data_IF_605527541406
#
_entry.id   IF_605527541406
#
_cell.length_a   1.000
_cell.length_b   1.000
_cell.length_c   1.000
_cell.angle_alpha   90.00
_cell.angle_beta   90.00
_cell.angle_gamma   90.00
#
_symmetry.space_group_name_H-M   'P 1'
#
loop_
_entity.id
_entity.type
_entity.pdbx_description
1 polymer ?
#
# COMPACT_ATOMS: atom_id res chain seq x y z
N UNK A 1 -8.86 3.69 -8.63
CA UNK A 1 -9.68 4.76 -8.71
C UNK A 1 -10.80 4.87 -10.48
N UNK A 2 -11.82 4.73 -10.16
CA UNK A 2 -12.67 4.38 -11.58
C UNK A 2 -13.40 5.81 -12.00
N UNK A 3 -13.28 6.08 -13.25
CA UNK A 3 -13.82 7.57 -13.52
C UNK A 3 -15.31 7.41 -13.44
N UNK A 4 -16.05 8.27 -13.60
CA UNK A 4 -17.35 7.79 -14.14
C UNK A 4 -18.14 7.07 -15.59
N UNK A 5 -16.76 7.39 -16.32
CA UNK A 5 -16.65 5.92 -17.60
C UNK A 5 -16.17 4.85 -17.87
N UNK A 6 -16.07 4.61 -16.20
CA UNK A 6 -15.24 3.37 -16.11
C UNK A 6 -14.24 3.02 -16.55
N UNK A 7 -13.32 4.07 -16.88
CA UNK A 7 -11.86 3.89 -17.09
C UNK A 7 -11.18 4.36 -16.22
N UNK A 8 -9.95 3.84 -16.22
CA UNK A 8 -8.69 4.52 -15.12
C UNK A 8 -8.90 5.86 -14.75
N UNK A 9 -9.05 6.77 -13.92
CA UNK A 9 -9.20 8.13 -13.43
C UNK A 9 -7.22 7.61 -12.69
N UNK A 10 -6.95 9.19 -13.11
CA UNK A 10 -5.78 9.91 -12.55
C UNK A 10 -6.14 10.82 -12.03
N UNK A 11 -5.97 11.35 -10.60
CA UNK A 11 -6.32 12.78 -10.59
C UNK A 11 -5.11 14.31 -10.86
N UNK A 12 -5.39 15.45 -11.17
CA UNK A 12 -4.99 16.27 -11.59
C UNK A 12 -3.58 16.50 -10.82
N UNK A 13 -3.66 15.99 -9.05
CA UNK A 13 -2.53 16.43 -8.08
C UNK A 13 -2.73 17.77 -7.54
N UNK A 14 -3.84 18.61 -7.61
CA UNK A 14 -4.55 19.42 -6.72
C UNK A 14 -4.93 19.08 -5.21
N UNK A 15 -5.63 19.67 -4.45
CA UNK A 15 -6.28 19.43 -3.25
C UNK A 15 -6.97 18.79 -3.06
N UNK A 16 -8.30 18.97 -4.23
CA UNK A 16 -9.63 18.67 -4.62
C UNK A 16 -9.47 17.69 -5.24
N UNK A 17 -8.49 17.13 -5.86
CA UNK A 17 -8.35 16.06 -6.98
C UNK A 17 -6.49 15.07 -7.28
N UNK A 18 -6.75 14.50 -5.74
CA UNK A 18 -5.38 13.84 -5.59
C UNK A 18 -5.02 12.91 -6.45
N UNK A 19 -3.60 13.48 -6.77
CA UNK A 19 -2.84 12.67 -7.81
C UNK A 19 -2.43 11.07 -6.49
N UNK A 20 -2.72 9.76 -7.68
CA UNK A 20 -2.55 8.77 -6.70
C UNK A 20 -2.22 7.67 -8.26
N UNK A 21 -0.85 7.31 -8.45
CA UNK A 21 -0.65 5.55 -8.91
C UNK A 21 -0.30 4.95 -7.97
N UNK A 22 -0.73 3.56 -8.31
CA UNK A 22 0.07 2.43 -7.64
C UNK A 22 0.79 1.57 -8.74
N UNK A 23 1.84 0.84 -8.65
CA UNK A 23 2.77 0.01 -9.24
C UNK A 23 3.15 -1.39 -7.94
N UNK A 24 3.06 -1.88 -9.08
CA UNK A 24 2.70 -3.86 -8.42
C UNK A 24 3.43 -4.32 -9.62
N UNK A 25 3.29 -5.65 -9.73
CA UNK A 25 3.53 -6.81 -10.59
C UNK A 25 2.76 -8.11 -10.04
N UNK A 26 2.54 -9.16 -11.19
CA UNK A 26 2.50 -10.78 -10.25
C UNK A 26 3.11 -10.95 -9.34
N UNK A 27 4.58 -10.87 -9.84
CA UNK A 27 5.70 -11.38 -9.34
C UNK A 27 5.68 -10.55 -7.38
N UNK A 28 5.42 -9.67 -7.60
CA UNK A 28 5.72 -8.92 -6.26
C UNK A 28 4.60 -9.45 -5.31
N UNK A 29 3.56 -9.48 -5.69
CA UNK A 29 1.99 -10.24 -5.39
C UNK A 29 2.20 -11.66 -4.72
N UNK A 30 2.97 -12.59 -6.16
CA UNK A 30 2.88 -13.81 -5.58
C UNK A 30 4.09 -14.23 -4.54
N UNK A 31 5.18 -12.76 -3.89
CA UNK A 31 6.02 -13.15 -3.30
C UNK A 31 5.53 -12.62 -2.16
N UNK A 32 4.68 -11.75 -1.92
CA UNK A 32 4.32 -11.35 -0.95
C UNK A 32 3.21 -12.59 -0.35
N UNK A 33 2.40 -12.99 -0.84
CA UNK A 33 1.74 -14.24 -0.39
C UNK A 33 2.19 -15.16 -0.27
N UNK A 34 3.98 -15.45 -0.45
CA UNK A 34 4.37 -16.46 0.14
C UNK A 34 4.32 -16.26 1.69
N UNK A 35 4.78 -14.94 2.18
CA UNK A 35 4.97 -14.28 3.37
C UNK A 35 3.56 -13.87 4.08
N UNK A 36 3.22 -13.33 3.80
CA UNK A 36 1.77 -12.74 4.58
C UNK A 36 1.06 -13.96 4.21
N UNK A 37 0.86 -15.42 5.01
CA UNK A 37 -0.08 -16.40 5.17
C UNK A 37 0.15 -16.55 6.90
N UNK A 38 -1.51 -16.89 7.31
CA UNK A 38 -1.75 -17.40 8.74
C UNK A 38 -0.93 -17.65 9.40
N UNK A 39 -0.09 -18.73 8.84
CA UNK A 39 1.13 -19.61 9.54
C UNK A 39 2.49 -18.82 10.01
N UNK A 40 2.50 -17.79 9.93
CA UNK A 40 3.74 -17.01 9.55
C UNK A 40 3.31 -15.84 10.15
N UNK A 41 4.47 -14.66 11.30
CA UNK A 41 4.39 -13.49 11.08
C UNK A 41 5.00 -12.83 10.10
N UNK A 42 3.90 -11.95 9.93
CA UNK A 42 3.79 -11.14 8.38
C UNK A 42 4.14 -9.68 9.12
N UNK A 43 5.26 -8.86 8.62
CA UNK A 43 5.70 -7.44 9.61
C UNK A 43 5.62 -6.56 7.54
N UNK A 44 4.29 -6.26 7.91
CA UNK A 44 4.21 -4.88 6.52
C UNK A 44 4.64 -3.92 7.01
N UNK A 45 5.49 -3.28 5.70
CA UNK A 45 6.17 -2.02 5.77
C UNK A 45 5.40 -0.84 4.97
N UNK A 46 5.59 0.25 5.03
CA UNK A 46 5.15 1.41 4.47
C UNK A 46 6.04 2.50 4.62
N UNK A 47 6.41 3.16 3.82
CA UNK A 47 7.73 3.97 4.04
C UNK A 47 7.50 5.25 2.62
N UNK A 48 7.29 6.41 3.21
CA UNK A 48 6.99 7.67 2.22
C UNK A 48 8.98 8.48 1.81
N UNK A 49 8.83 8.12 0.84
CA UNK A 49 10.08 8.73 0.27
C UNK A 49 10.07 9.93 -0.55
N UNK A 50 10.72 10.58 -0.18
CA UNK A 50 10.99 12.22 -0.87
C UNK A 50 12.29 11.91 -2.16
N UNK A 51 11.94 13.16 -2.93
CA UNK A 51 13.23 13.33 -4.20
C UNK A 51 13.37 12.47 -4.73
N UNK A 52 12.32 11.33 -5.21
CA UNK A 52 12.33 10.84 -6.69
C UNK A 52 11.76 11.49 -7.70
N UNK A 53 11.00 12.66 -7.80
CA UNK A 53 10.81 13.70 -8.75
C UNK A 53 10.93 15.08 -9.01
N UNK A 54 10.92 15.23 -10.27
CA UNK A 54 11.24 16.87 -9.73
C UNK A 54 10.16 17.59 -9.12
N UNK A 55 9.09 17.35 -9.52
CA UNK A 55 7.69 18.06 -8.86
C UNK A 55 7.32 17.30 -7.21
N UNK A 56 8.72 16.62 -7.01
CA UNK A 56 8.81 16.78 -5.18
C UNK A 56 7.76 15.75 -5.12
N UNK A 57 6.87 14.82 -5.68
CA UNK A 57 5.71 13.63 -5.22
C UNK A 57 6.14 13.11 -4.43
N UNK A 58 5.91 12.11 -3.12
CA UNK A 58 6.19 11.12 -2.64
C UNK A 58 6.21 9.68 -2.91
N UNK A 59 7.31 9.00 -2.94
CA UNK A 59 6.80 7.28 -3.38
C UNK A 59 6.69 6.69 -1.85
N UNK A 60 5.48 6.14 -1.52
CA UNK A 60 5.16 5.20 -0.81
C UNK A 60 5.60 4.10 -1.49
N UNK A 61 6.78 3.41 -0.52
CA UNK A 61 6.97 2.00 -0.52
C UNK A 61 6.05 1.32 0.10
N UNK A 62 5.66 0.07 -0.45
CA UNK A 62 5.12 -1.40 0.25
C UNK A 62 5.61 -2.16 0.36
N UNK A 63 6.20 -3.03 1.38
CA UNK A 63 6.81 -4.14 1.54
C UNK A 63 6.52 -5.14 2.20
N UNK A 64 7.14 -6.38 2.95
CA UNK A 64 7.42 -7.31 3.67
C UNK A 64 8.31 -7.28 4.25
N UNK A 65 9.09 -7.82 5.69
CA UNK A 65 10.34 -8.24 5.83
C UNK A 65 9.88 -9.93 5.85
N UNK A 66 10.89 -10.89 5.21
CA UNK A 66 10.67 -11.94 4.96
C UNK A 66 11.56 -12.89 6.22
N UNK A 67 11.19 -14.10 6.46
CA UNK A 67 11.81 -15.17 7.70
C UNK A 67 13.73 -14.81 7.22
N UNK A 68 14.34 -14.19 6.13
CA UNK A 68 15.81 -13.67 6.68
C UNK A 68 15.48 -12.53 6.60
N UNK A 69 14.81 -11.78 7.08
CA UNK A 69 15.31 -10.47 7.61
C UNK A 69 15.19 -9.30 7.06
N UNK A 70 14.88 -9.41 5.38
CA UNK A 70 15.07 -8.97 3.86
C UNK A 70 13.84 -8.43 4.08
N UNK A 71 13.97 -7.04 3.15
CA UNK A 71 13.09 -6.31 2.83
C UNK A 71 12.50 -6.54 1.52
N UNK A 72 11.23 -7.26 1.49
CA UNK A 72 10.71 -7.36 -0.02
C UNK A 72 9.83 -6.59 -0.53
N UNK A 73 9.96 -5.94 -1.87
CA UNK A 73 8.92 -4.58 -2.03
C UNK A 73 7.56 -5.74 -2.51
N UNK A 74 6.65 -4.85 -2.53
CA UNK A 74 4.92 -5.06 -2.54
C UNK A 74 4.56 -4.16 -3.46
N UNK A 75 4.17 -3.22 -3.35
CA UNK A 75 4.03 -1.95 -4.71
C UNK A 75 4.93 -0.56 -4.19
N UNK A 76 4.57 -0.05 -4.91
CA UNK A 76 5.11 1.42 -5.08
C UNK A 76 3.94 2.66 -5.13
N UNK A 77 3.84 3.61 -4.79
CA UNK A 77 2.18 4.35 -4.81
C UNK A 77 3.31 6.16 -5.20
N UNK A 78 2.55 6.93 -6.11
CA UNK A 78 3.04 7.80 -6.28
C UNK A 78 1.88 8.41 -6.20
N UNK A 79 1.90 9.48 -4.30
CA UNK A 79 0.91 10.58 -4.49
C UNK A 79 1.35 11.83 -4.70
N UNK A 80 0.48 12.79 -4.36
CA UNK A 80 0.14 14.17 -4.67
C UNK A 80 0.43 14.59 -3.28
N UNK A 81 -0.37 14.02 -2.52
CA UNK A 81 -0.65 14.40 -0.84
C UNK A 81 0.09 13.32 0.03
N UNK A 82 0.22 13.85 1.49
CA UNK A 82 0.11 12.62 2.40
C UNK A 82 -0.99 13.04 3.34
N UNK A 83 -2.18 12.89 3.21
CA UNK A 83 -2.90 12.53 3.86
C UNK A 83 -3.85 11.32 4.45
N UNK A 84 -4.40 10.97 5.43
CA UNK A 84 -4.45 9.85 5.64
C UNK A 84 -5.32 9.01 5.22
N UNK A 85 -6.31 9.83 4.23
CA UNK A 85 -7.36 9.22 3.20
C UNK A 85 -6.66 8.88 1.72
N UNK A 86 -5.48 9.59 1.74
CA UNK A 86 -4.52 9.17 0.21
C UNK A 86 -3.42 7.95 0.74
N UNK A 87 -2.90 7.78 1.90
CA UNK A 87 -2.39 6.44 2.46
C UNK A 87 -3.51 5.28 2.41
N UNK A 88 -5.08 5.78 2.97
CA UNK A 88 -5.91 4.89 2.91
C UNK A 88 -6.18 4.60 1.78
N UNK A 89 -6.48 5.12 0.37
CA UNK A 89 -6.36 4.70 -0.94
C UNK A 89 -5.42 4.00 -1.13
N UNK A 90 -4.70 4.42 -0.95
CA UNK A 90 -3.81 3.19 -1.80
C UNK A 90 -3.15 2.09 -1.00
N UNK A 91 -3.19 2.01 0.95
CA UNK A 91 -3.50 0.14 0.61
C UNK A 91 -5.20 -0.09 1.14
N UNK A 92 -5.88 0.02 1.07
CA UNK A 92 -6.66 -0.51 0.14
C UNK A 92 -6.61 -0.97 -0.88
N UNK A 93 -6.36 -0.61 -2.00
CA UNK A 93 -5.91 -1.03 -3.39
C UNK A 93 -5.11 -1.52 -3.62
N UNK A 94 -4.38 -2.03 -2.68
CA UNK A 94 -3.41 -2.86 -2.90
C UNK A 94 -3.82 -4.43 -2.16
N UNK A 95 -4.74 -3.93 -0.86
CA UNK A 95 -4.91 -5.24 -0.47
C UNK A 95 -6.29 -5.90 -1.22
N UNK A 96 -7.10 -5.15 -1.97
CA UNK A 96 -8.12 -5.48 -3.37
C UNK A 96 -7.53 -5.93 -4.39
N UNK A 97 -6.12 -5.50 -4.76
CA UNK A 97 -5.54 -5.89 -6.11
C UNK A 97 -5.22 -7.55 -5.51
N UNK A 98 -4.50 -7.38 -4.48
CA UNK A 98 -4.01 -8.80 -4.39
C UNK A 98 -5.58 -9.66 -4.03
N UNK A 99 -6.28 -9.46 -3.81
CA UNK A 99 -7.93 -10.34 -3.69
C UNK A 99 -7.86 -10.52 -4.98
N UNK A 100 -8.31 -9.70 -6.16
CA UNK A 100 -9.07 -9.97 -7.64
C UNK A 100 -8.02 -10.65 -8.34
N UNK A 101 -6.60 -10.63 -8.05
CA UNK A 101 -5.67 -11.03 -9.11
C UNK A 101 -5.30 -12.80 -8.60
N UNK A 102 -5.30 -12.67 -7.27
CA UNK A 102 -5.19 -13.83 -6.73
C UNK A 102 -6.23 -14.77 -6.30
N UNK A 103 -7.60 -14.28 -5.43
CA UNK A 103 -8.59 -14.73 -4.79
C UNK A 103 -7.71 -15.00 -3.50
N UNK A 104 -6.87 -14.56 -2.59
CA UNK A 104 -6.45 -14.71 -1.63
C UNK A 104 -6.15 -13.15 -0.92
N UNK A 105 -6.40 -13.55 0.35
CA UNK A 105 -6.33 -12.07 1.45
C UNK A 105 -5.22 -12.25 1.53
N UNK A 106 -4.71 -11.20 2.02
CA UNK A 106 -3.92 -10.69 2.39
C UNK A 106 -3.28 -10.98 4.08
N UNK A 107 -2.61 -11.88 4.83
CA UNK A 107 -2.33 -11.66 6.07
C UNK A 107 -1.48 -10.91 6.60
N UNK A 108 -1.88 -9.88 7.70
CA UNK A 108 -0.49 -9.34 7.98
C UNK A 108 -0.73 -9.04 9.88
N UNK A 109 0.65 -9.51 10.15
CA UNK A 109 0.75 -9.94 12.18
C UNK A 109 0.78 -8.24 12.77
N UNK A 110 1.77 -6.86 11.95
CA UNK A 110 1.95 -6.26 12.46
C UNK A 110 2.19 -5.28 11.19
N UNK A 111 2.35 -4.08 11.70
CA UNK A 111 2.77 -2.91 10.57
C UNK A 111 3.58 -1.98 11.16
N UNK A 112 4.77 -2.16 10.59
CA UNK A 112 5.82 -0.80 10.67
C UNK A 112 5.79 0.74 9.62
N UNK A 113 6.10 1.56 9.76
CA UNK A 113 5.77 2.67 9.40
C UNK A 113 7.10 3.83 9.52
N UNK A 114 6.46 5.01 9.05
CA UNK A 114 7.51 6.16 9.14
C UNK A 114 6.47 6.57 10.52
N UNK A 115 7.63 7.85 11.08
CA UNK A 115 7.10 8.52 12.11
C UNK A 115 5.33 9.67 11.44
N UNK A 116 4.53 9.47 10.95
CA UNK A 116 3.93 10.27 10.05
C UNK A 116 2.22 9.81 10.45
N UNK A 117 1.95 10.86 11.30
CA UNK A 117 0.54 10.35 11.77
C UNK A 117 -0.34 10.26 11.11
N UNK A 118 -0.15 10.35 9.47
CA UNK A 118 -1.79 10.18 8.33
C UNK A 118 -1.01 9.39 7.87
N UNK A 119 -0.10 8.52 8.13
CA UNK A 119 0.16 6.98 7.76
C UNK A 119 -0.18 6.19 8.88
N UNK A 120 -0.36 6.37 10.02
CA UNK A 120 -0.92 5.87 11.37
C UNK A 120 -1.80 5.54 11.33
N UNK A 121 -2.78 6.97 10.86
CA UNK A 121 -4.04 6.88 10.93
C UNK A 121 -4.55 6.04 9.87
N UNK A 122 -3.98 6.14 8.47
CA UNK A 122 -4.66 5.28 7.37
C UNK A 122 -4.13 4.28 7.51
N UNK A 123 -3.37 3.43 8.36
CA UNK A 123 -3.15 2.12 8.38
C UNK A 123 -4.17 1.55 10.04
N UNK A 124 -4.65 2.10 10.89
CA UNK A 124 -5.52 2.01 11.88
C UNK A 124 -7.09 1.77 10.84
N UNK A 125 -7.40 2.44 10.17
CA UNK A 125 -8.73 2.46 9.55
C UNK A 125 -8.44 1.54 9.01
N UNK A 126 -7.89 0.67 7.99
CA UNK A 126 -8.18 0.06 7.77
C UNK A 126 -7.82 -1.97 8.38
N UNK A 127 -8.82 -2.74 8.77
CA UNK A 127 -9.17 -3.46 9.31
C UNK A 127 -8.93 -4.76 8.67
N UNK A 128 -9.24 -4.52 7.13
CA UNK A 128 -8.60 -5.37 5.87
C UNK A 128 -7.19 -6.15 6.00
N UNK A 129 -6.24 -4.99 6.18
CA UNK A 129 -4.98 -5.16 6.59
C UNK A 129 -4.74 -6.00 7.47
N UNK A 130 -4.95 -5.34 8.80
CA UNK A 130 -5.07 -6.26 10.06
C UNK A 130 -5.49 -7.27 10.47
N UNK A 131 -5.27 -8.29 9.77
CA UNK A 131 -5.69 -9.93 9.78
C UNK A 131 -6.74 -9.89 11.33
N UNK A 132 -7.80 -9.87 10.95
CA UNK A 132 -8.91 -9.85 12.19
C UNK A 132 -7.89 -10.18 13.97
N UNK A 133 -7.53 -9.11 14.51
CA UNK A 133 -7.33 -9.51 15.95
C UNK A 133 -8.26 -9.88 16.68
N UNK A 134 -8.41 -11.32 17.25
CA UNK A 134 -9.04 -12.40 17.62
C UNK A 134 -8.37 -13.33 18.72
#
# INVERSE_FOLDING_TARGET
>A
MTGLDGHAYVGRGDDDDPFIVGITSLKLIDNILKFGSRDRFALFHADATFKLSDIGYPVISCGFTDPSRSYQLAALFIVSRRTSVDYGHCFRSFADNVYQIRGLWLFISAVMGGAEDAQANALIAIPELLGRIC
#
